data_IF_941030276128
#
_entry.id   IF_941030276128
#
_cell.length_a   1.000
_cell.length_b   1.000
_cell.length_c   1.000
_cell.angle_alpha   90.00
_cell.angle_beta   90.00
_cell.angle_gamma   90.00
#
_symmetry.space_group_name_H-M   'P 1'
#
loop_
_entity.id
_entity.type
_entity.pdbx_description
1 polymer ?
#
# COMPACT_ATOMS: atom_id res chain seq x y z
N UNK A 1 -15.00 -6.53 -5.96
CA UNK A 1 -14.44 -4.69 -6.84
C UNK A 1 -15.14 -4.14 -5.10
N UNK A 2 -14.19 -3.05 -5.01
CA UNK A 2 -14.54 -2.13 -4.01
C UNK A 2 -14.56 -0.83 -4.77
N UNK A 3 -15.33 0.04 -5.12
CA UNK A 3 -15.81 1.04 -6.20
C UNK A 3 -15.89 2.03 -5.09
N UNK A 4 -15.07 3.25 -5.37
CA UNK A 4 -15.57 4.23 -4.53
C UNK A 4 -16.42 5.29 -5.47
N UNK A 5 -17.11 6.53 -5.25
CA UNK A 5 -17.95 7.07 -5.46
C UNK A 5 -17.59 7.74 -6.92
N UNK A 6 -16.42 7.81 -7.44
CA UNK A 6 -16.02 8.34 -8.82
C UNK A 6 -15.77 7.33 -9.71
N UNK A 7 -15.52 6.28 -9.45
CA UNK A 7 -15.73 5.39 -10.53
C UNK A 7 -14.18 4.61 -10.66
N UNK A 8 -13.23 4.82 -9.75
CA UNK A 8 -12.18 4.28 -10.16
C UNK A 8 -12.23 3.47 -9.39
N UNK A 9 -12.50 2.18 -9.51
CA UNK A 9 -12.29 0.87 -8.67
C UNK A 9 -10.90 0.33 -8.52
N UNK A 10 -10.76 0.14 -7.15
CA UNK A 10 -9.37 -0.95 -6.94
C UNK A 10 -10.13 -2.27 -7.23
N UNK A 11 -9.61 -2.90 -8.02
CA UNK A 11 -9.70 -4.35 -8.03
C UNK A 11 -8.70 -5.00 -7.42
N UNK A 12 -9.61 -6.16 -6.65
CA UNK A 12 -8.60 -6.51 -5.71
C UNK A 12 -8.23 -8.06 -6.03
N UNK A 13 -6.77 -8.48 -6.17
CA UNK A 13 -6.93 -9.69 -7.39
C UNK A 13 -6.02 -10.61 -6.16
N UNK A 14 -6.16 -11.54 -5.34
CA UNK A 14 -5.88 -12.42 -4.33
C UNK A 14 -5.49 -13.74 -5.00
N UNK A 15 -4.13 -14.50 -4.60
CA UNK A 15 -3.89 -15.52 -5.27
C UNK A 15 -4.12 -16.62 -4.10
N UNK A 16 -4.53 -17.52 -3.89
CA UNK A 16 -5.14 -18.30 -3.24
C UNK A 16 -3.67 -19.49 -2.89
N UNK A 17 -2.76 -19.37 -4.23
CA UNK A 17 -2.22 -20.27 -4.78
C UNK A 17 -0.66 -20.28 -3.69
N UNK A 18 -0.69 -18.55 -3.52
CA UNK A 18 0.41 -17.94 -3.23
C UNK A 18 1.31 -18.54 -1.55
N UNK A 19 2.74 -18.45 -1.43
CA UNK A 19 2.79 -18.77 0.00
C UNK A 19 3.02 -17.58 0.69
N UNK A 20 2.30 -16.30 0.17
CA UNK A 20 2.12 -15.09 1.00
C UNK A 20 0.82 -15.41 1.60
N UNK A 21 0.66 -14.75 2.66
CA UNK A 21 -0.73 -15.14 3.47
C UNK A 21 -1.63 -14.05 2.92
N UNK A 22 -2.83 -14.53 3.32
CA UNK A 22 -4.00 -13.60 1.99
C UNK A 22 -4.37 -12.57 2.44
N UNK A 23 -4.14 -12.26 3.75
CA UNK A 23 -4.20 -10.82 4.71
C UNK A 23 -2.97 -9.85 4.42
N UNK A 24 -1.78 -10.70 4.36
CA UNK A 24 -0.67 -10.24 4.25
C UNK A 24 -0.86 -9.53 2.01
N UNK A 25 -1.43 -10.12 0.80
CA UNK A 25 -1.64 -9.79 -0.18
C UNK A 25 -2.85 -8.20 -0.17
N UNK A 26 -3.80 -8.57 0.79
CA UNK A 26 -4.77 -8.03 0.97
C UNK A 26 -4.43 -6.32 1.63
N UNK A 27 -3.62 -6.29 1.95
CA UNK A 27 -2.93 -5.16 2.78
C UNK A 27 -1.97 -4.68 1.86
N UNK A 28 -1.53 -5.44 1.47
CA UNK A 28 -0.21 -4.71 -0.14
C UNK A 28 -1.06 -4.50 -0.94
N UNK A 29 -1.77 -4.50 -1.20
CA UNK A 29 -3.14 -4.27 -2.97
C UNK A 29 -3.46 -2.69 -2.41
N UNK A 30 -4.22 -2.49 -1.21
CA UNK A 30 -4.45 -1.35 -0.53
C UNK A 30 -3.29 -0.13 -0.33
N UNK A 31 -2.26 -0.80 0.43
CA UNK A 31 -1.16 0.05 0.11
C UNK A 31 -0.92 0.72 -1.13
N UNK A 32 -0.52 -0.47 -2.17
CA UNK A 32 -0.36 0.00 -3.28
C UNK A 32 -1.34 1.03 -3.96
N UNK A 33 -2.70 0.17 -4.04
CA UNK A 33 -3.93 1.21 -4.27
C UNK A 33 -3.57 3.11 -3.80
N UNK A 34 -3.42 3.34 -2.72
CA UNK A 34 -3.39 4.20 -1.79
C UNK A 34 -2.25 4.82 -2.57
N UNK A 35 -1.35 3.95 -2.76
CA UNK A 35 -0.13 4.94 -3.27
C UNK A 35 0.11 5.70 -4.83
N UNK A 36 -0.95 4.30 -5.26
CA UNK A 36 -1.28 5.19 -7.24
C UNK A 36 -2.41 5.74 -6.89
N UNK A 37 -2.91 6.24 -5.77
CA UNK A 37 -3.93 7.38 -5.91
C UNK A 37 -5.46 6.94 -6.27
N UNK A 38 -5.54 5.41 -6.18
CA UNK A 38 -6.75 4.89 -6.29
C UNK A 38 -7.79 4.97 -4.93
N UNK A 39 -7.00 5.43 -3.94
CA UNK A 39 -7.56 5.43 -2.72
C UNK A 39 -7.16 6.75 -2.09
N UNK A 40 -8.13 7.67 -1.83
CA UNK A 40 -7.29 9.19 -1.32
C UNK A 40 -7.69 9.14 -0.20
N UNK A 41 -6.52 10.08 0.64
CA UNK A 41 -6.92 10.12 2.03
C UNK A 41 -8.10 10.92 2.14
N UNK A 42 -8.97 10.51 3.31
CA UNK A 42 -10.35 10.64 3.67
C UNK A 42 -11.30 10.31 3.10
N UNK A 43 -11.10 9.17 2.19
CA UNK A 43 -12.24 8.20 1.55
C UNK A 43 -11.85 6.96 2.52
N UNK A 44 -13.25 6.44 2.65
CA UNK A 44 -13.99 5.28 3.57
C UNK A 44 -13.40 3.78 2.72
N UNK A 45 -12.63 3.03 3.29
CA UNK A 45 -12.75 1.45 2.58
C UNK A 45 -14.14 0.80 3.06
N UNK A 46 -14.20 0.27 2.27
CA UNK A 46 -15.27 -0.94 2.30
C UNK A 46 -15.33 -1.33 4.02
N UNK A 47 -16.64 -1.72 4.73
CA UNK A 47 -16.34 -2.46 5.87
C UNK A 47 -15.60 -3.84 5.37
N UNK A 48 -15.26 -4.50 7.08
CA UNK A 48 -14.84 -5.56 7.32
C UNK A 48 -15.53 -6.76 6.26
N UNK A 49 -16.88 -6.35 6.42
CA UNK A 49 -17.79 -7.58 6.20
C UNK A 49 -18.25 -7.09 4.54
N UNK A 50 -18.08 -5.99 4.03
CA UNK A 50 -18.05 -5.80 2.47
C UNK A 50 -16.66 -6.03 1.35
N UNK A 51 -16.02 -5.59 2.39
CA UNK A 51 -14.71 -6.32 1.46
C UNK A 51 -14.45 -7.57 1.19
N UNK A 52 -14.93 -8.42 2.73
CA UNK A 52 -14.57 -10.16 2.83
C UNK A 52 -15.60 -10.67 1.69
N UNK A 53 -16.96 -9.99 1.59
CA UNK A 53 -17.96 -10.44 0.60
C UNK A 53 -17.10 -10.20 -1.05
N UNK A 54 -16.57 -9.08 -1.39
CA UNK A 54 -15.96 -8.57 -2.62
C UNK A 54 -14.77 -9.13 -2.99
N UNK A 55 -13.70 -9.49 -1.98
CA UNK A 55 -12.86 -10.72 -2.20
C UNK A 55 -12.88 -11.94 -2.30
N UNK A 56 -13.75 -12.33 -1.76
CA UNK A 56 -14.60 -13.95 -1.20
C UNK A 56 -13.59 -14.20 -0.17
N UNK A 57 -12.88 -13.75 1.28
CA UNK A 57 -12.44 -14.46 1.96
C UNK A 57 -13.22 -13.94 3.23
N UNK A 58 -12.45 -14.57 4.74
CA UNK A 58 -13.34 -14.36 5.58
C UNK A 58 -13.01 -13.25 6.08
N UNK A 59 -13.86 -12.68 7.06
CA UNK A 59 -14.04 -11.70 7.80
C UNK A 59 -12.82 -11.34 8.83
N UNK A 60 -12.17 -12.42 9.32
CA UNK A 60 -11.39 -12.37 9.90
C UNK A 60 -9.88 -12.22 9.57
N UNK A 61 -9.97 -12.49 8.17
CA UNK A 61 -8.58 -12.16 7.50
C UNK A 61 -8.53 -11.04 7.27
N UNK A 62 -9.60 -10.37 6.48
CA UNK A 62 -9.99 -8.83 6.41
C UNK A 62 -9.44 -7.81 7.86
N UNK A 63 -10.08 -7.92 8.52
CA UNK A 63 -9.59 -7.51 10.07
C UNK A 63 -8.50 -7.41 10.69
N UNK A 64 -7.69 -8.65 10.20
CA UNK A 64 -6.37 -9.10 10.40
C UNK A 64 -5.40 -7.79 9.36
N UNK A 65 -5.62 -7.72 7.96
CA UNK A 65 -4.80 -6.55 7.11
C UNK A 65 -5.52 -5.24 7.71
N UNK A 66 -6.78 -4.91 7.61
CA UNK A 66 -6.97 -3.38 8.07
C UNK A 66 -6.43 -3.15 9.76
N UNK A 67 -6.26 -4.29 10.78
CA UNK A 67 -5.59 -4.00 11.98
C UNK A 67 -3.97 -3.56 11.50
N UNK A 68 -3.52 -4.39 10.54
CA UNK A 68 -1.62 -4.46 10.27
C UNK A 68 -1.91 -2.63 9.62
N UNK A 69 -2.59 -2.16 8.86
CA UNK A 69 -2.95 -0.77 8.37
C UNK A 69 -2.85 0.13 9.70
N UNK A 70 -3.87 -0.33 9.83
CA UNK A 70 -4.02 1.06 11.36
C UNK A 70 -2.92 0.83 11.93
N UNK A 71 -1.88 0.12 12.48
CA UNK A 71 -0.55 -0.30 12.94
C UNK A 71 0.55 0.55 12.32
N UNK A 72 0.39 0.70 11.24
CA UNK A 72 1.43 0.93 10.12
C UNK A 72 1.12 2.61 9.67
N UNK A 73 -0.16 3.33 9.95
CA UNK A 73 -0.58 4.51 9.82
C UNK A 73 -1.19 4.87 8.80
N UNK A 74 -1.65 3.61 7.60
CA UNK A 74 -2.18 3.90 6.79
C UNK A 74 -3.49 4.03 6.64
N UNK A 75 -3.81 3.45 7.44
CA UNK A 75 -5.33 4.29 7.47
C UNK A 75 -6.26 4.46 9.39
N UNK A 76 -6.88 4.67 9.49
CA UNK A 76 -7.42 5.26 10.79
C UNK A 76 -8.77 4.29 11.13
N UNK A 77 -9.40 3.87 12.02
CA UNK A 77 -10.55 3.27 12.33
C UNK A 77 -11.72 3.85 12.83
N UNK A 78 -12.85 4.10 12.34
CA UNK A 78 -13.62 5.40 13.41
C UNK A 78 -14.53 4.59 13.04
N UNK A 79 -15.34 4.65 14.88
CA UNK A 79 -16.89 3.89 14.59
C UNK A 79 -17.99 4.61 13.85
N UNK A 80 -17.73 5.36 13.23
CA UNK A 80 -18.89 6.18 12.62
C UNK A 80 -18.67 5.70 11.23
N UNK A 81 -17.41 6.04 11.07
CA UNK A 81 -16.83 6.19 9.10
C UNK A 81 -16.51 5.55 8.56
N UNK A 82 -15.92 3.89 9.88
CA UNK A 82 -15.29 2.45 9.34
C UNK A 82 -13.56 3.18 9.30
N UNK A 83 -13.11 2.24 8.38
CA UNK A 83 -11.84 2.29 7.53
C UNK A 83 -11.80 3.97 6.94
N UNK A 84 -10.49 4.48 7.37
CA UNK A 84 -10.35 5.94 6.50
C UNK A 84 -9.42 5.72 5.95
N UNK A 85 -8.55 6.17 4.73
CA UNK A 85 -7.44 6.26 4.34
C UNK A 85 -6.63 7.55 5.24
N UNK A 86 -5.12 7.47 5.84
CA UNK A 86 -4.90 8.49 6.70
C UNK A 86 -4.23 9.82 4.82
N UNK A 87 -3.48 10.62 5.56
CA UNK A 87 -2.78 11.55 4.40
C UNK A 87 -1.43 10.90 4.54
N UNK A 88 -0.78 11.14 3.70
CA UNK A 88 0.83 10.94 3.69
C UNK A 88 1.34 11.79 4.62
N UNK A 89 2.29 10.83 5.41
CA UNK A 89 2.95 11.48 6.41
C UNK A 89 4.67 11.58 6.38
N UNK A 90 5.44 12.16 6.91
CA UNK A 90 6.80 12.25 6.75
C UNK A 90 7.57 10.52 7.09
N UNK A 91 7.92 10.10 7.09
CA UNK A 91 8.68 8.95 7.19
C UNK A 91 9.79 9.22 8.53
N UNK A 92 9.56 7.98 9.12
CA UNK A 92 9.89 7.73 10.46
C UNK A 92 11.17 7.50 10.93
N UNK A 93 12.01 7.21 10.02
CA UNK A 93 13.35 6.75 10.51
C UNK A 93 13.47 5.21 10.24
N UNK A 94 12.69 4.72 10.82
CA UNK A 94 12.17 3.19 11.04
C UNK A 94 11.28 2.83 9.39
N UNK A 95 11.18 3.08 8.75
CA UNK A 95 10.43 3.12 7.38
C UNK A 95 12.02 3.03 7.04
N UNK A 96 12.64 4.03 6.87
CA UNK A 96 14.41 3.65 5.97
C UNK A 96 14.97 2.73 6.42
N UNK A 97 14.99 1.86 7.52
CA UNK A 97 15.76 1.13 7.64
C UNK A 97 15.26 -0.17 7.28
N UNK A 98 14.23 -0.04 7.07
CA UNK A 98 13.67 -1.42 6.51
C UNK A 98 13.69 -1.48 4.83
N UNK A 99 13.53 -0.52 4.20
CA UNK A 99 13.58 0.34 2.47
C UNK A 99 14.73 -0.04 2.79
N UNK A 100 15.88 0.08 3.08
CA UNK A 100 17.10 -0.36 3.26
C UNK A 100 17.65 -1.77 2.99
N UNK A 101 17.13 -2.50 4.04
CA UNK A 101 17.42 -4.09 4.24
C UNK A 101 16.97 -4.60 3.36
N UNK A 102 15.79 -4.44 2.68
CA UNK A 102 14.84 -5.20 1.69
C UNK A 102 15.13 -4.71 0.26
N UNK A 103 15.84 -3.45 0.11
CA UNK A 103 16.46 -3.26 -1.15
C UNK A 103 18.00 -3.91 -1.06
N UNK A 104 18.45 -4.08 -0.12
CA UNK A 104 19.68 -5.10 0.28
C UNK A 104 19.46 -6.19 -0.39
N UNK A 105 18.51 -6.78 -0.23
CA UNK A 105 18.38 -8.29 -0.52
C UNK A 105 18.00 -8.20 -2.15
N UNK A 106 17.16 -7.55 -2.53
CA UNK A 106 16.69 -7.36 -4.19
C UNK A 106 17.77 -7.24 -4.71
N UNK A 107 18.81 -6.11 -4.39
CA UNK A 107 19.96 -5.74 -4.96
C UNK A 107 20.54 -6.96 -5.35
N UNK A 108 20.91 -7.99 -4.08
CA UNK A 108 21.71 -8.82 -4.01
C UNK A 108 21.22 -9.79 -5.37
N UNK A 109 19.82 -10.00 -4.85
CA UNK A 109 19.18 -11.33 -5.78
C UNK A 109 19.35 -10.42 -7.34
N UNK A 110 19.03 -9.46 -7.74
CA UNK A 110 19.09 -8.73 -8.83
C UNK A 110 20.46 -9.19 -9.74
N UNK A 111 21.42 -8.63 -8.84
CA UNK A 111 23.09 -9.02 -9.23
C UNK A 111 23.49 -10.56 -9.55
N UNK A 112 22.97 -11.32 -8.71
CA UNK A 112 23.09 -12.35 -8.71
C UNK A 112 22.31 -13.27 -10.05
N UNK A 113 21.48 -12.62 -10.45
CA UNK A 113 20.62 -13.01 -11.80
C UNK A 113 21.05 -12.38 -12.84
N UNK A 114 21.87 -11.74 -12.82
CA UNK A 114 22.82 -10.90 -14.10
C UNK A 114 22.41 -9.47 -14.05
N UNK A 115 21.62 -8.82 -13.37
CA UNK A 115 21.03 -7.89 -14.25
C UNK A 115 21.89 -6.83 -13.83
N UNK A 116 22.19 -5.48 -14.51
CA UNK A 116 22.72 -4.21 -14.48
C UNK A 116 22.21 -3.16 -13.13
N UNK A 117 23.13 -2.68 -13.32
CA UNK A 117 22.62 -1.52 -11.81
C UNK A 117 21.55 -0.65 -12.52
N UNK A 118 21.96 0.14 -13.84
CA UNK A 118 21.52 0.77 -14.83
C UNK A 118 19.63 0.29 -14.40
N UNK A 119 19.67 -1.01 -15.35
CA UNK A 119 18.44 -1.69 -15.35
C UNK A 119 17.67 -1.42 -14.16
N UNK A 120 18.53 -2.14 -12.92
CA UNK A 120 17.84 -2.02 -11.54
C UNK A 120 17.29 -0.55 -11.12
N UNK A 121 18.48 0.32 -11.32
CA UNK A 121 17.69 1.65 -11.20
C UNK A 121 16.26 1.96 -11.82
N UNK A 122 16.39 1.81 -13.23
CA UNK A 122 15.65 2.50 -14.14
C UNK A 122 13.82 1.78 -13.43
N UNK A 123 13.73 0.19 -13.08
CA UNK A 123 13.19 -0.10 -12.52
C UNK A 123 12.72 0.45 -11.66
N UNK A 124 13.64 0.79 -10.29
CA UNK A 124 13.10 1.39 -9.09
C UNK A 124 12.26 3.06 -9.66
N UNK A 125 12.61 4.09 -10.51
CA UNK A 125 12.29 5.23 -11.08
C UNK A 125 10.89 5.19 -11.46
N UNK A 126 10.76 3.82 -12.51
CA UNK A 126 9.48 3.90 -12.73
C UNK A 126 8.31 3.58 -12.12
N UNK A 127 8.62 2.75 -11.07
CA UNK A 127 7.82 1.96 -10.05
C UNK A 127 7.17 3.29 -8.92
N UNK A 128 8.50 3.96 -8.46
CA UNK A 128 8.03 5.53 -7.83
C UNK A 128 7.75 6.19 -8.80
N UNK A 129 7.51 6.66 -10.11
CA UNK A 129 6.74 7.25 -10.72
C UNK A 129 5.42 7.25 -11.02
N UNK A 130 5.56 5.51 -10.65
CA UNK A 130 3.83 5.14 -11.22
C UNK A 130 2.64 5.64 -9.80
N UNK A 131 3.69 5.70 -8.63
CA UNK A 131 3.24 6.34 -7.62
C UNK A 131 2.42 7.95 -7.73
N UNK A 132 1.04 7.95 -6.97
CA UNK A 132 0.86 9.55 -7.19
C UNK A 132 -0.17 9.51 -6.06
N UNK A 133 0.17 9.62 -5.08
CA UNK A 133 -0.74 9.73 -3.56
C UNK A 133 -2.02 10.41 -4.07
N UNK A 134 -3.31 10.74 -4.01
CA UNK A 134 -4.31 11.87 -3.96
C UNK A 134 -3.65 13.09 -2.85
N UNK A 135 -3.12 12.61 -1.60
CA UNK A 135 -2.92 13.82 -1.05
C UNK A 135 -1.35 14.18 -0.77
N UNK A 136 -0.65 13.49 -1.60
CA UNK A 136 0.83 13.89 -1.00
C UNK A 136 1.14 15.80 -1.18
N UNK A 137 1.24 16.07 -0.35
CA UNK A 137 2.08 17.32 0.28
C UNK A 137 3.12 17.10 -0.21
N UNK A 138 3.74 17.71 -0.61
CA UNK A 138 5.26 17.03 -0.83
C UNK A 138 5.64 18.29 0.50
N UNK A 139 6.36 17.27 0.88
CA UNK A 139 6.52 18.22 2.79
C UNK A 139 7.64 19.28 1.83
N UNK A 140 7.46 20.47 2.62
CA UNK A 140 7.64 21.60 1.80
C UNK A 140 8.84 21.61 2.23
N UNK A 141 10.13 21.01 1.98
CA UNK A 141 11.00 20.50 2.14
C UNK A 141 12.02 21.52 1.88
N UNK A 142 10.94 22.23 1.24
CA UNK A 142 11.69 23.28 1.08
C UNK A 142 12.11 24.05 2.28
N UNK A 143 11.69 23.51 2.31
CA UNK A 143 12.36 24.09 3.44
C UNK A 143 13.44 24.15 3.45
N UNK A 144 13.47 24.73 2.96
CA UNK A 144 13.97 24.91 2.95
C UNK A 144 14.78 25.23 3.53
N UNK A 145 15.36 25.06 3.51
CA UNK A 145 15.33 26.14 3.42
C UNK A 145 15.77 26.08 3.49
#
# INVERSE_FOLDING_TARGET
>A
MCSNERGEEMIISLNMSSDIPIYVQLRNQIVTGIGKGELKAGESLPSVRQMALDAGINNMTVNKAYQILKAEGFIEINRRKGAIVCPVRQEDGIFREKLAAELELLSAEACLKGMRKDEFMKICEEMFESMSPGNYCPAESGGTL
#
